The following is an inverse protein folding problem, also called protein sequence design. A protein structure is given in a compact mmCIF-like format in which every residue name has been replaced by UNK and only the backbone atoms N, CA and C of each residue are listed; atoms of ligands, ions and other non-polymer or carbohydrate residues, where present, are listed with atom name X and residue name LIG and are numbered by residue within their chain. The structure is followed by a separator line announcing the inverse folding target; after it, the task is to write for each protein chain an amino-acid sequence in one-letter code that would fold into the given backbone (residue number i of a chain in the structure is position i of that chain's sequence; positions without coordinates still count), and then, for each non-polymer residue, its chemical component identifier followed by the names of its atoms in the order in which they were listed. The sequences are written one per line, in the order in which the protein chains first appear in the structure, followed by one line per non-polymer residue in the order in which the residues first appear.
data_IF_417882550206
#
_entry.id   IF_417882550206
#
_cell.length_a   1.000
_cell.length_b   1.000
_cell.length_c   1.000
_cell.angle_alpha   90.00
_cell.angle_beta   90.00
_cell.angle_gamma   90.00
#
_symmetry.space_group_name_H-M   'P 1'
#
loop_
_entity.id
_entity.type
_entity.pdbx_description
1 polymer ?
#
# COMPACT_ATOMS: atom_id res chain seq x y z
N UNK A 1 -51.80 26.89 32.57
CA UNK A 1 -51.57 25.79 32.56
C UNK A 1 -52.06 25.39 31.42
N UNK A 2 -51.50 25.39 30.09
CA UNK A 2 -51.05 24.30 29.14
C UNK A 2 -51.77 23.28 29.13
N UNK A 3 -51.70 22.76 28.06
CA UNK A 3 -52.33 22.44 26.92
C UNK A 3 -53.36 21.73 25.82
N UNK A 4 -53.95 22.32 24.75
CA UNK A 4 -53.69 22.10 23.81
C UNK A 4 -53.32 20.81 22.83
N UNK A 5 -53.87 20.28 21.82
CA UNK A 5 -53.74 19.67 20.87
C UNK A 5 -53.65 18.13 21.17
N UNK A 6 -55.51 17.67 20.73
CA UNK A 6 -55.32 16.57 19.78
C UNK A 6 -56.05 17.07 18.90
N UNK A 7 -56.46 16.25 17.37
CA UNK A 7 -56.92 15.77 16.86
C UNK A 7 -56.91 16.94 15.41
N UNK A 8 -56.46 15.40 13.96
CA UNK A 8 -57.21 15.93 12.95
C UNK A 8 -56.11 16.57 11.95
N UNK A 9 -55.67 15.87 11.36
CA UNK A 9 -55.72 15.72 9.64
C UNK A 9 -55.38 14.52 9.27
N UNK A 10 -56.40 13.36 8.79
CA UNK A 10 -56.45 12.43 7.92
C UNK A 10 -55.41 12.29 6.39
N UNK A 11 -54.95 11.29 6.84
CA UNK A 11 -54.73 10.37 5.22
C UNK A 11 -53.46 10.94 4.33
N UNK A 12 -52.21 10.76 4.13
CA UNK A 12 -51.52 10.65 3.08
C UNK A 12 -49.96 10.24 3.54
N UNK A 13 -49.81 9.27 3.67
CA UNK A 13 -48.42 8.98 3.93
C UNK A 13 -47.88 7.69 2.48
N UNK A 14 -47.52 8.44 1.01
CA UNK A 14 -47.26 7.25 0.61
C UNK A 14 -46.22 6.93 0.46
N UNK A 15 -46.01 5.34 0.21
CA UNK A 15 -44.87 4.74 0.62
C UNK A 15 -43.63 5.05 -0.37
N UNK A 16 -43.01 6.13 0.40
CA UNK A 16 -41.75 7.07 -0.57
C UNK A 16 -40.65 5.97 -0.99
N UNK A 17 -40.86 5.40 -2.28
CA UNK A 17 -40.29 4.52 -2.88
C UNK A 17 -38.94 4.78 -2.34
N UNK A 18 -37.92 3.58 -1.94
CA UNK A 18 -36.70 3.64 -1.88
C UNK A 18 -35.38 4.23 -2.77
N UNK A 19 -36.42 4.45 -3.96
CA UNK A 19 -35.38 5.62 -5.12
C UNK A 19 -35.75 6.59 -4.34
N UNK A 20 -35.90 7.67 -3.51
CA UNK A 20 -36.03 8.92 -2.99
C UNK A 20 -34.97 8.68 -2.01
N UNK A 21 -35.06 7.80 -0.88
CA UNK A 21 -33.63 7.99 0.00
C UNK A 21 -32.54 7.54 -0.52
N UNK A 22 -32.11 6.45 -1.69
CA UNK A 22 -31.10 6.06 -2.12
C UNK A 22 -30.82 7.61 -3.16
N UNK A 23 -31.38 8.77 -3.23
CA UNK A 23 -30.80 9.78 -4.11
C UNK A 23 -30.22 10.70 -3.08
N UNK A 24 -30.42 10.26 -2.09
CA UNK A 24 -29.59 11.09 -0.68
C UNK A 24 -28.46 10.81 -0.34
N UNK A 25 -28.01 9.65 -0.81
CA UNK A 25 -26.40 8.95 -0.86
C UNK A 25 -25.29 9.31 -1.81
N UNK A 26 -25.77 9.96 -2.49
CA UNK A 26 -24.55 10.02 -3.72
C UNK A 26 -24.39 10.73 -4.24
N UNK A 27 -23.94 12.18 -3.98
CA UNK A 27 -24.43 13.84 -4.66
C UNK A 27 -22.82 13.52 -5.61
N UNK A 28 -21.65 12.38 -6.09
CA UNK A 28 -20.76 12.77 -6.99
C UNK A 28 -21.06 12.09 -8.47
N UNK A 29 -21.70 11.71 -9.11
CA UNK A 29 -22.30 11.37 -10.12
C UNK A 29 -23.63 11.80 -10.97
N UNK A 30 -24.15 12.99 -11.05
CA UNK A 30 -25.38 12.89 -11.52
C UNK A 30 -24.85 14.67 -12.30
N UNK A 31 -24.02 15.11 -11.87
CA UNK A 31 -24.06 16.61 -12.50
C UNK A 31 -22.97 16.51 -13.73
N UNK A 32 -23.67 15.92 -15.02
CA UNK A 32 -23.06 15.84 -16.15
C UNK A 32 -24.06 16.27 -17.16
N UNK A 33 -24.86 16.91 -16.94
CA UNK A 33 -26.20 16.97 -18.23
C UNK A 33 -26.53 18.57 -18.13
N UNK A 34 -27.12 18.99 -17.07
CA UNK A 34 -27.76 20.43 -17.35
C UNK A 34 -27.29 21.46 -16.35
N UNK A 35 -25.76 21.55 -15.78
CA UNK A 35 -25.46 22.69 -15.34
C UNK A 35 -24.78 24.02 -16.28
N UNK A 36 -25.41 24.91 -16.21
CA UNK A 36 -24.80 26.35 -17.04
C UNK A 36 -23.81 26.32 -15.72
N UNK A 37 -22.46 26.24 -16.02
CA UNK A 37 -21.07 26.34 -15.29
C UNK A 37 -21.10 28.03 -14.98
N UNK A 38 -20.96 27.87 -13.85
CA UNK A 38 -21.23 29.89 -13.21
C UNK A 38 -19.41 29.94 -13.21
N UNK A 39 -19.26 31.03 -13.91
CA UNK A 39 -17.56 30.74 -14.71
C UNK A 39 -16.90 32.15 -14.18
N UNK A 40 -17.23 32.00 -12.50
CA UNK A 40 -16.65 32.90 -11.56
C UNK A 40 -15.35 32.32 -10.45
N UNK A 41 -14.68 31.13 -11.19
CA UNK A 41 -13.03 30.65 -10.79
C UNK A 41 -12.72 29.62 -11.58
N UNK A 42 -12.19 29.80 -12.65
CA UNK A 42 -11.38 29.39 -13.27
C UNK A 42 -10.02 29.35 -12.79
N UNK A 43 -9.58 28.05 -12.05
CA UNK A 43 -8.52 28.24 -11.40
C UNK A 43 -7.63 27.90 -12.78
N UNK A 44 -6.09 28.21 -12.00
CA UNK A 44 -5.22 28.25 -13.47
C UNK A 44 -4.24 27.32 -13.37
N UNK A 45 -4.34 26.91 -14.80
CA UNK A 45 -3.26 25.65 -15.16
C UNK A 45 -2.39 24.78 -14.09
N UNK A 46 -2.03 25.50 -13.15
CA UNK A 46 -0.62 26.01 -12.14
C UNK A 46 -1.29 25.91 -10.87
N UNK A 47 -2.55 26.22 -10.48
CA UNK A 47 -3.70 25.73 -9.31
C UNK A 47 -3.77 24.53 -9.35
N UNK A 48 -4.69 23.77 -10.55
CA UNK A 48 -4.79 22.74 -10.68
C UNK A 48 -3.70 21.63 -10.88
N UNK A 49 -2.42 21.59 -10.75
CA UNK A 49 -1.62 21.37 -10.88
C UNK A 49 -0.84 20.91 -9.49
N UNK A 50 -1.42 21.87 -8.71
CA UNK A 50 -1.14 21.89 -7.35
C UNK A 50 -2.04 21.41 -6.56
N UNK A 51 -2.97 21.23 -6.81
CA UNK A 51 -3.92 20.18 -5.77
C UNK A 51 -3.18 18.85 -5.75
N UNK A 52 -3.72 17.97 -6.49
CA UNK A 52 -3.61 16.32 -6.28
C UNK A 52 -2.61 15.95 -7.11
N UNK A 53 -1.14 16.33 -7.42
CA UNK A 53 -0.36 14.87 -8.54
C UNK A 53 -0.36 14.19 -7.37
N UNK A 54 -1.31 13.60 -6.68
CA UNK A 54 -0.58 11.97 -6.48
C UNK A 54 -0.36 11.26 -6.84
N UNK A 55 1.15 11.16 -6.78
CA UNK A 55 1.55 10.18 -7.82
C UNK A 55 1.48 9.04 -6.61
N UNK A 56 1.33 7.67 -7.11
CA UNK A 56 1.01 6.42 -6.74
C UNK A 56 2.48 5.48 -6.18
N UNK A 57 3.02 5.50 -5.70
CA UNK A 57 4.42 5.35 -5.37
C UNK A 57 4.63 3.44 -5.49
N UNK A 58 5.05 2.63 -6.25
CA UNK A 58 5.35 1.55 -6.18
C UNK A 58 5.60 1.05 -5.09
N UNK A 59 5.10 -0.34 -4.36
CA UNK A 59 5.27 -0.44 -3.29
C UNK A 59 6.67 -1.47 -3.22
N UNK A 60 7.58 -2.25 -2.45
CA UNK A 60 8.73 -3.18 -2.37
C UNK A 60 8.34 -4.14 -3.02
N UNK A 61 6.91 -4.47 -3.25
CA UNK A 61 6.56 -5.71 -3.93
C UNK A 61 6.17 -5.69 -5.54
N UNK A 62 6.04 -4.13 -5.76
CA UNK A 62 5.92 -3.89 -7.12
C UNK A 62 4.31 -3.43 -7.53
N UNK A 63 4.01 -3.24 -6.28
CA UNK A 63 2.38 -3.23 -6.31
C UNK A 63 1.98 -1.84 -6.72
N UNK A 64 1.60 -1.27 -8.05
CA UNK A 64 0.97 0.17 -8.34
C UNK A 64 -0.66 0.12 -9.15
N UNK A 65 -1.23 0.51 -8.63
CA UNK A 65 -2.77 1.18 -9.35
C UNK A 65 -2.33 1.71 -10.65
N UNK A 66 -3.59 1.27 -11.58
CA UNK A 66 -3.26 1.98 -12.88
C UNK A 66 -4.07 3.88 -12.41
N UNK A 67 -3.69 4.74 -13.44
CA UNK A 67 -4.03 5.64 -13.66
C UNK A 67 -5.25 6.15 -13.11
N UNK A 68 -6.15 5.69 -13.83
CA UNK A 68 -7.39 5.47 -14.06
C UNK A 68 -8.28 4.80 -13.13
N UNK A 69 -7.42 3.84 -12.03
CA UNK A 69 -8.49 3.07 -11.47
C UNK A 69 -8.78 4.01 -9.73
N UNK A 70 -10.83 3.67 -9.93
CA UNK A 70 -11.42 4.33 -9.00
C UNK A 70 -10.58 4.01 -7.61
N UNK A 71 -9.74 2.42 -7.12
CA UNK A 71 -9.44 2.79 -6.13
C UNK A 71 -8.47 3.30 -5.50
N UNK A 72 -7.70 4.21 -6.32
CA UNK A 72 -7.19 5.52 -5.83
C UNK A 72 -8.16 6.67 -5.12
N UNK A 73 -9.13 6.71 -5.36
CA UNK A 73 -9.95 7.37 -4.77
C UNK A 73 -10.05 7.46 -2.98
N UNK A 74 -9.28 6.47 -2.60
CA UNK A 74 -8.78 6.58 -0.67
C UNK A 74 -7.74 7.01 -0.43
N UNK A 75 -6.77 8.00 -1.32
CA UNK A 75 -5.82 9.15 -1.07
C UNK A 75 -6.01 10.18 -1.38
N UNK A 76 -7.28 10.51 -2.01
CA UNK A 76 -7.64 11.89 -2.29
C UNK A 76 -7.73 12.65 -0.90
N UNK A 77 -7.32 14.54 -0.96
CA UNK A 77 -7.35 15.37 0.33
C UNK A 77 -6.35 14.90 0.94
N UNK A 78 -5.33 15.18 0.10
CA UNK A 78 -3.88 14.90 1.14
C UNK A 78 -3.58 13.67 1.73
N UNK A 79 -3.96 12.78 1.40
CA UNK A 79 -3.70 11.34 2.00
C UNK A 79 -2.90 10.80 1.19
N UNK A 80 -1.17 10.39 1.27
CA UNK A 80 -0.23 9.95 1.15
C UNK A 80 -0.31 8.72 1.28
N UNK A 81 -0.20 7.66 0.26
CA UNK A 81 -0.15 5.91 0.39
C UNK A 81 1.52 6.02 1.31
N UNK A 82 1.43 5.50 2.62
CA UNK A 82 2.91 5.13 3.22
C UNK A 82 3.06 4.21 2.42
N UNK A 83 4.24 4.14 1.94
CA UNK A 83 5.36 3.11 1.20
C UNK A 83 6.36 3.34 2.25
N UNK A 84 7.46 1.84 2.24
CA UNK A 84 8.62 2.07 3.66
C UNK A 84 9.77 2.12 1.94
N UNK A 85 10.52 3.57 2.33
CA UNK A 85 11.58 3.35 1.07
C UNK A 85 13.03 2.76 1.34
N UNK A 86 13.16 2.04 2.80
CA UNK A 86 14.23 1.48 2.37
C UNK A 86 13.94 -0.14 1.93
N UNK A 87 14.35 -0.69 0.86
CA UNK A 87 13.91 -2.26 0.69
C UNK A 87 14.70 -3.12 0.57
N UNK A 88 14.14 -4.18 1.66
CA UNK A 88 15.05 -5.15 2.22
C UNK A 88 16.15 -6.19 1.30
N UNK A 89 15.48 -6.40 -0.11
CA UNK A 89 16.71 -6.81 -1.20
C UNK A 89 17.27 -6.01 -1.35
N UNK A 90 17.72 -4.81 -1.82
CA UNK A 90 18.68 -3.94 -2.08
C UNK A 90 19.51 -3.58 -0.80
N UNK A 91 18.92 -3.61 0.52
CA UNK A 91 19.54 -3.84 1.50
C UNK A 91 20.77 -4.80 1.88
N UNK A 92 20.03 -6.32 1.40
CA UNK A 92 20.47 -7.57 1.60
C UNK A 92 21.50 -7.57 0.30
N UNK A 93 21.43 -7.10 -0.83
CA UNK A 93 22.42 -7.26 -2.17
C UNK A 93 23.34 -6.60 -2.03
N UNK A 94 23.71 -4.94 -1.25
CA UNK A 94 24.81 -4.68 -0.48
C UNK A 94 25.53 -5.40 0.15
N UNK A 95 24.99 -6.58 1.37
CA UNK A 95 26.49 -7.38 2.23
C UNK A 95 26.58 -8.17 1.39
N UNK A 96 28.21 -8.33 1.48
CA UNK A 96 29.47 -8.96 0.88
C UNK A 96 28.51 -10.39 1.19
N UNK A 97 29.26 -11.81 0.43
CA UNK A 97 29.07 -13.19 0.57
C UNK A 97 29.87 -13.12 1.80
N UNK A 98 30.08 -14.37 2.38
CA UNK A 98 30.83 -14.72 3.59
C UNK A 98 31.56 -15.82 3.34
N UNK A 99 33.02 -15.66 2.98
CA UNK A 99 33.76 -16.91 3.09
C UNK A 99 33.80 -17.94 4.20
N UNK A 100 33.84 -19.37 3.99
CA UNK A 100 33.74 -20.52 4.66
C UNK A 100 34.68 -21.61 4.50
N UNK A 101 35.69 -21.95 5.38
CA UNK A 101 36.47 -23.12 4.96
C UNK A 101 35.98 -24.57 5.35
N UNK A 102 34.39 -24.32 5.01
CA UNK A 102 34.53 -25.78 5.44
C UNK A 102 32.94 -25.55 4.33
N UNK A 103 32.97 -27.45 4.21
CA UNK A 103 31.43 -28.22 3.41
C UNK A 103 30.42 -27.70 3.87
N UNK A 104 30.10 -26.97 5.27
CA UNK A 104 28.48 -26.78 5.46
C UNK A 104 28.88 -25.50 6.81
N UNK A 105 27.62 -24.05 6.85
CA UNK A 105 28.03 -23.47 7.38
C UNK A 105 26.59 -23.34 8.46
N UNK A 106 26.58 -23.15 9.90
CA UNK A 106 25.03 -23.01 10.55
C UNK A 106 25.21 -21.43 10.75
N UNK A 107 24.29 -21.06 10.23
CA UNK A 107 23.20 -20.04 10.10
C UNK A 107 22.11 -19.44 11.50
N UNK A 108 22.56 -18.77 12.36
CA UNK A 108 21.45 -18.47 13.80
C UNK A 108 21.09 -17.08 13.61
N UNK A 109 21.43 -16.34 12.41
CA UNK A 109 20.70 -14.28 12.43
C UNK A 109 21.91 -14.16 13.60
N UNK A 110 22.33 -14.16 14.67
CA UNK A 110 23.31 -13.71 15.29
C UNK A 110 22.43 -14.06 16.57
N UNK A 111 22.76 -13.10 17.74
CA UNK A 111 21.85 -12.95 19.36
C UNK A 111 21.35 -14.33 19.70
N UNK A 112 21.91 -15.51 19.07
CA UNK A 112 21.55 -16.52 19.87
C UNK A 112 19.69 -17.07 19.41
N UNK A 113 19.43 -16.69 20.61
CA UNK A 113 17.66 -17.19 20.74
C UNK A 113 16.92 -15.63 19.96
N UNK A 114 17.75 -14.78 20.00
CA UNK A 114 16.97 -13.42 19.36
C UNK A 114 17.19 -13.66 17.52
N UNK A 115 17.50 -14.26 17.18
CA UNK A 115 17.51 -14.50 15.59
C UNK A 115 16.81 -15.44 15.03
N UNK A 116 17.20 -16.64 14.20
CA UNK A 116 16.29 -17.38 13.76
C UNK A 116 17.03 -19.00 14.27
N UNK A 117 15.51 -19.60 14.01
CA UNK A 117 16.27 -21.25 13.66
C UNK A 117 17.20 -21.74 13.40
N UNK A 118 18.14 -22.12 14.13
CA UNK A 118 19.64 -22.70 13.74
C UNK A 118 19.46 -23.86 12.59
N UNK A 119 20.11 -23.19 11.15
CA UNK A 119 20.36 -24.08 9.86
C UNK A 119 21.60 -24.32 9.69
N UNK A 120 21.66 -25.46 8.78
CA UNK A 120 22.74 -25.76 8.09
C UNK A 120 22.51 -25.32 6.85
N UNK A 121 23.79 -25.02 6.10
CA UNK A 121 23.62 -24.68 4.59
C UNK A 121 24.69 -25.45 3.78
N UNK A 122 24.36 -26.53 3.00
CA UNK A 122 25.42 -27.15 2.22
C UNK A 122 26.08 -26.07 1.31
N UNK A 123 27.63 -26.42 1.40
CA UNK A 123 28.64 -25.35 0.29
C UNK A 123 29.01 -26.24 -0.58
N UNK A 124 28.86 -27.48 -0.88
CA UNK A 124 29.55 -28.14 -1.94
C UNK A 124 29.80 -27.48 -3.20
N UNK A 125 28.53 -27.21 -3.77
CA UNK A 125 27.45 -26.31 -4.87
C UNK A 125 29.02 -25.47 -5.06
N UNK A 126 29.56 -25.32 -6.23
CA UNK A 126 30.14 -23.84 -6.20
C UNK A 126 29.14 -22.62 -6.70
N UNK A 127 29.69 -21.13 -5.82
CA UNK A 127 28.82 -20.21 -5.99
C UNK A 127 28.56 -20.03 -4.29
N UNK A 128 27.36 -19.13 -4.62
CA UNK A 128 27.06 -18.73 -3.28
C UNK A 128 25.45 -19.40 -2.66
N UNK A 129 25.34 -19.36 -1.19
CA UNK A 129 24.62 -20.48 -0.68
C UNK A 129 23.67 -19.05 -0.15
N UNK A 130 22.44 -19.07 0.36
CA UNK A 130 22.06 -17.99 0.68
C UNK A 130 21.26 -18.63 2.29
N UNK A 131 20.90 -18.31 3.25
CA UNK A 131 20.30 -18.22 4.69
C UNK A 131 19.04 -18.43 4.16
N UNK A 132 17.82 -19.51 4.20
CA UNK A 132 16.26 -18.91 3.99
C UNK A 132 15.79 -18.40 4.75
N UNK A 133 16.00 -17.39 6.27
CA UNK A 133 16.10 -16.48 6.78
C UNK A 133 16.31 -15.46 7.09
N UNK A 134 18.05 -15.14 7.08
CA UNK A 134 18.28 -13.96 6.90
C UNK A 134 18.97 -13.01 5.78
N UNK A 135 18.80 -14.54 4.76
CA UNK A 135 19.50 -13.97 3.11
C UNK A 135 20.48 -13.86 3.50
N UNK A 136 21.73 -14.18 4.00
CA UNK A 136 23.17 -13.74 4.20
C UNK A 136 23.16 -14.72 3.42
N UNK A 137 24.32 -14.79 2.56
CA UNK A 137 25.54 -15.43 1.75
C UNK A 137 26.68 -15.90 2.08
N UNK A 138 26.92 -17.23 1.58
CA UNK A 138 28.27 -18.03 2.47
C UNK A 138 28.40 -18.55 0.94
N UNK A 139 29.93 -18.68 1.01
CA UNK A 139 30.77 -19.64 -0.08
C UNK A 139 31.92 -20.45 0.57
N UNK A 140 31.76 -21.54 -0.28
CA UNK A 140 33.33 -22.70 0.62
C UNK A 140 34.46 -21.93 -0.47
N UNK A 141 35.67 -21.73 0.72
CA UNK A 141 36.84 -20.91 0.29
C UNK A 141 37.53 -22.63 -0.28
N UNK A 142 38.01 -22.01 -1.42
CA UNK A 142 38.85 -23.54 -1.69
C UNK A 142 40.09 -22.89 -2.56
N UNK A 143 40.77 -22.87 -0.59
CA UNK A 143 42.10 -22.88 -0.84
C UNK A 143 42.52 -23.83 -1.53
N UNK A 144 43.57 -24.19 -2.49
CA UNK A 144 44.12 -24.29 -3.66
C UNK A 144 46.00 -25.14 -2.71
N UNK A 145 45.37 -25.99 -1.80
CA UNK A 145 46.87 -26.91 -1.02
C UNK A 145 47.14 -27.91 -2.25
N UNK A 146 48.42 -27.06 -3.04
CA UNK A 146 49.15 -27.74 -3.69
C UNK A 146 50.43 -28.30 -3.14
#
# INVERSE_FOLDING_TARGET
MANQIMNRFCLKTTPQTWKQLMMQINPIRSLSADHQLDKTHTLSKAEIQKIDEFVDVETHTGQKFEENDYRLSRFINGKMKKVNTRFARDLIAEIPPTPVNGRSVCCDGGGGPLGHPKVFINLDQPGNHTCGYCGLRFYQQHSDHH
#
